data_IF_915696473781
#
_entry.id   IF_915696473781
#
_cell.length_a   1.000
_cell.length_b   1.000
_cell.length_c   1.000
_cell.angle_alpha   90.00
_cell.angle_beta   90.00
_cell.angle_gamma   90.00
#
_symmetry.space_group_name_H-M   'P 1'
#
loop_
_entity.id
_entity.type
_entity.pdbx_description
1 polymer ?
#
# COMPACT_ATOMS: atom_id res chain seq x y z
N UNK A 1 -16.04 -25.30 56.09
CA UNK A 1 -15.84 -25.49 54.82
C UNK A 1 -14.22 -25.49 54.55
N UNK A 2 -13.95 -26.49 53.74
CA UNK A 2 -12.62 -26.63 53.62
C UNK A 2 -11.85 -26.40 51.95
N UNK A 3 -11.02 -24.81 51.99
CA UNK A 3 -11.08 -24.54 50.38
C UNK A 3 -9.83 -24.91 50.47
N UNK A 4 -9.60 -25.70 48.62
CA UNK A 4 -9.54 -26.75 48.01
C UNK A 4 -8.29 -25.83 47.73
N UNK A 5 -7.28 -25.61 47.93
CA UNK A 5 -5.66 -24.76 47.37
C UNK A 5 -5.57 -25.63 46.14
N UNK A 6 -4.83 -24.49 44.79
CA UNK A 6 -4.72 -25.20 43.94
C UNK A 6 -2.95 -25.54 44.12
N UNK A 7 -2.12 -26.73 43.29
CA UNK A 7 -0.99 -27.03 43.34
C UNK A 7 -0.19 -26.12 42.22
N UNK A 8 1.15 -26.47 42.38
CA UNK A 8 1.77 -25.57 42.00
C UNK A 8 2.01 -26.06 40.12
N UNK A 9 1.88 -27.71 40.63
CA UNK A 9 1.98 -28.43 39.34
C UNK A 9 0.61 -28.33 38.50
N UNK A 10 -0.77 -27.71 39.12
CA UNK A 10 -1.60 -27.39 37.91
C UNK A 10 -0.95 -26.05 37.48
N UNK A 11 -0.74 -25.11 38.57
CA UNK A 11 -0.27 -23.50 37.89
C UNK A 11 0.92 -23.90 36.34
N UNK A 12 1.48 -24.58 36.84
CA UNK A 12 3.14 -24.18 35.85
C UNK A 12 2.13 -25.00 34.57
N UNK A 13 0.99 -26.27 34.15
CA UNK A 13 0.60 -26.78 33.42
C UNK A 13 -0.17 -25.21 32.65
N UNK A 14 -0.91 -25.20 33.32
CA UNK A 14 -1.75 -23.88 32.24
C UNK A 14 -1.11 -22.87 31.82
N UNK A 15 0.26 -21.76 32.41
CA UNK A 15 0.71 -20.96 31.74
C UNK A 15 2.02 -21.65 30.61
N UNK A 16 2.37 -23.31 31.00
CA UNK A 16 3.22 -23.76 29.85
C UNK A 16 2.28 -23.91 28.55
N UNK A 17 0.76 -24.31 28.86
CA UNK A 17 0.02 -24.23 27.50
C UNK A 17 -0.48 -23.25 26.88
N UNK A 18 -0.58 -21.65 27.89
CA UNK A 18 -0.82 -20.94 27.12
C UNK A 18 0.58 -20.33 26.87
N UNK A 19 1.88 -20.30 26.82
CA UNK A 19 2.79 -19.44 26.50
C UNK A 19 3.31 -20.04 25.01
N UNK A 20 3.01 -21.90 24.70
CA UNK A 20 2.72 -22.29 23.63
C UNK A 20 1.66 -21.72 22.69
N UNK A 21 0.43 -21.89 23.00
CA UNK A 21 -0.65 -21.31 22.35
C UNK A 21 -0.22 -19.87 21.93
N UNK A 22 0.52 -19.01 22.39
CA UNK A 22 0.44 -17.63 22.39
C UNK A 22 1.41 -17.84 21.27
N UNK A 23 3.06 -18.68 21.53
CA UNK A 23 3.96 -18.47 20.21
C UNK A 23 3.44 -18.82 18.63
N UNK A 24 2.34 -19.72 18.72
CA UNK A 24 1.57 -20.16 17.35
C UNK A 24 0.98 -18.74 16.73
N UNK A 25 -0.21 -18.06 17.75
CA UNK A 25 -1.08 -17.03 17.86
C UNK A 25 -0.34 -15.58 17.06
N UNK A 26 0.95 -15.39 17.48
CA UNK A 26 1.89 -14.10 17.19
C UNK A 26 2.11 -14.23 15.88
N UNK A 27 2.84 -15.64 15.12
CA UNK A 27 3.44 -16.01 13.86
C UNK A 27 2.24 -15.61 13.15
N UNK A 28 0.91 -16.40 13.26
CA UNK A 28 -0.02 -15.81 12.82
C UNK A 28 -0.71 -14.63 12.34
N UNK A 29 -0.75 -14.01 13.58
CA UNK A 29 -1.36 -12.60 13.43
C UNK A 29 0.04 -11.31 12.52
N UNK A 30 1.45 -11.53 12.43
CA UNK A 30 2.05 -10.80 11.41
C UNK A 30 1.87 -11.18 10.15
N UNK A 31 1.37 -12.27 9.51
CA UNK A 31 1.18 -12.73 8.30
C UNK A 31 -0.40 -12.14 7.65
N UNK A 32 -0.73 -12.54 8.67
CA UNK A 32 -2.51 -11.49 8.93
C UNK A 32 -2.54 -10.12 8.56
N UNK A 33 -1.98 -9.22 9.06
CA UNK A 33 -1.50 -7.88 8.98
C UNK A 33 -0.67 -7.40 7.90
N UNK A 34 0.15 -8.45 7.33
CA UNK A 34 0.62 -8.06 5.92
C UNK A 34 -0.32 -8.34 4.74
N UNK A 35 -1.22 -9.31 5.26
CA UNK A 35 -2.16 -9.54 3.81
C UNK A 35 -3.22 -8.08 4.22
N UNK A 36 -3.66 -7.87 5.32
CA UNK A 36 -4.71 -6.73 5.14
C UNK A 36 -3.80 -5.48 5.07
N UNK A 37 -3.11 -5.06 5.10
CA UNK A 37 -2.20 -4.34 4.42
C UNK A 37 -1.68 -4.05 2.78
N UNK A 38 -1.62 -5.18 2.13
CA UNK A 38 -1.61 -5.27 1.10
C UNK A 38 -3.23 -5.43 0.30
N UNK A 39 -3.99 -5.94 0.97
CA UNK A 39 -5.33 -5.47 0.18
C UNK A 39 -5.65 -3.92 0.40
N UNK A 40 -5.36 -3.38 0.95
CA UNK A 40 -5.07 -1.91 0.96
C UNK A 40 -4.90 -1.33 -0.03
N UNK A 41 -3.76 -1.34 -0.23
CA UNK A 41 -2.46 -1.10 -1.02
C UNK A 41 -3.43 -1.35 -2.29
N UNK A 42 -4.04 -2.77 -2.70
CA UNK A 42 -4.83 -2.92 -3.78
C UNK A 42 -5.85 -1.91 -4.05
N UNK A 43 -6.59 -2.06 -3.27
CA UNK A 43 -7.79 -1.50 -3.15
C UNK A 43 -7.50 0.60 -3.30
N UNK A 44 -6.62 1.08 -2.69
CA UNK A 44 -5.79 2.14 -2.65
C UNK A 44 -5.75 2.67 -3.80
N UNK A 45 -4.62 1.67 -4.34
CA UNK A 45 -4.00 1.47 -6.21
C UNK A 45 -5.45 1.74 -7.02
N UNK A 46 -6.49 1.18 -7.27
CA UNK A 46 -7.49 1.20 -7.96
C UNK A 46 -8.50 2.18 -7.57
N UNK A 47 -8.67 3.16 -6.58
CA UNK A 47 -8.95 4.49 -6.07
C UNK A 47 -8.54 5.26 -7.21
N UNK A 48 -6.71 5.08 -6.98
CA UNK A 48 -6.04 6.38 -7.92
C UNK A 48 -6.48 5.85 -9.26
N UNK A 49 -5.91 4.46 -9.53
CA UNK A 49 -6.42 4.46 -10.92
C UNK A 49 -7.84 5.05 -11.82
N UNK A 50 -8.95 4.80 -10.68
CA UNK A 50 -10.80 5.05 -11.22
C UNK A 50 -10.44 6.92 -11.44
N UNK A 51 -9.58 7.79 -10.53
CA UNK A 51 -9.77 8.80 -10.67
C UNK A 51 -8.68 9.73 -11.31
N UNK A 52 -7.54 8.69 -12.35
CA UNK A 52 -6.75 8.78 -13.11
C UNK A 52 -7.69 9.05 -14.52
N UNK A 53 -8.40 7.78 -14.33
CA UNK A 53 -8.97 7.20 -15.52
C UNK A 53 -10.11 8.66 -15.97
N UNK A 54 -11.20 8.98 -15.21
CA UNK A 54 -11.60 10.41 -14.99
C UNK A 54 -11.51 12.09 -15.34
N UNK A 55 -10.04 11.60 -15.04
CA UNK A 55 -9.45 13.01 -15.07
C UNK A 55 -8.86 12.56 -16.51
N UNK A 56 -8.38 11.85 -16.96
CA UNK A 56 -8.25 11.34 -18.80
C UNK A 56 -9.17 11.51 -19.61
N UNK A 57 -10.80 11.25 -19.18
CA UNK A 57 -11.80 10.92 -20.25
C UNK A 57 -12.26 13.00 -20.05
N UNK A 58 -12.30 14.17 -18.77
CA UNK A 58 -12.09 15.47 -18.86
C UNK A 58 -11.39 15.92 -19.58
N UNK A 59 -9.88 15.92 -18.72
CA UNK A 59 -8.58 16.49 -19.64
C UNK A 59 -8.15 15.81 -21.01
N UNK A 60 -8.03 16.34 -21.99
CA UNK A 60 -7.56 16.36 -23.82
C UNK A 60 -6.40 15.47 -23.40
N UNK A 61 -5.45 14.99 -22.38
CA UNK A 61 -4.67 13.80 -21.77
C UNK A 61 -4.30 14.36 -20.28
N UNK A 62 -3.17 13.46 -20.39
CA UNK A 62 -2.41 13.46 -19.09
C UNK A 62 -1.61 15.05 -19.39
N UNK A 63 -2.02 15.99 -18.29
CA UNK A 63 -0.98 17.20 -17.59
C UNK A 63 0.67 16.74 -17.43
N UNK A 64 1.40 17.45 -18.81
CA UNK A 64 2.57 16.69 -18.39
C UNK A 64 3.53 17.19 -17.15
N UNK A 65 2.86 16.52 -16.03
CA UNK A 65 3.64 15.96 -14.84
C UNK A 65 4.87 15.19 -15.04
N UNK A 66 6.05 15.60 -13.93
CA UNK A 66 7.24 14.68 -14.51
C UNK A 66 7.02 13.42 -13.83
N UNK A 67 8.11 12.50 -15.30
CA UNK A 67 8.47 11.41 -15.17
C UNK A 67 7.74 10.36 -13.92
N UNK A 68 8.49 10.92 -12.62
CA UNK A 68 8.40 10.28 -11.59
C UNK A 68 7.47 10.87 -9.93
N UNK A 69 6.35 10.57 -9.66
CA UNK A 69 5.60 11.54 -8.80
C UNK A 69 5.52 11.01 -7.69
N UNK A 70 5.91 11.24 -6.67
CA UNK A 70 5.16 10.02 -5.15
C UNK A 70 3.23 11.01 -4.57
N UNK A 71 2.39 9.71 -4.44
CA UNK A 71 1.18 9.27 -4.33
C UNK A 71 1.36 9.00 -3.05
N UNK A 72 0.82 9.95 -1.83
CA UNK A 72 0.43 9.76 -0.42
C UNK A 72 0.72 11.36 0.49
N UNK A 73 1.38 11.99 -0.02
CA UNK A 73 1.07 13.27 0.92
C UNK A 73 -0.40 13.53 0.21
N UNK A 74 -0.99 14.80 1.18
CA UNK A 74 -2.32 15.40 0.74
C UNK A 74 -2.23 15.88 -0.93
N UNK A 75 -2.94 16.45 -1.11
CA UNK A 75 -3.09 17.88 -2.29
C UNK A 75 -2.05 18.57 -2.00
N UNK A 76 -0.51 18.55 -2.39
CA UNK A 76 0.16 19.58 -1.76
C UNK A 76 0.44 20.25 -2.89
N UNK A 77 0.68 21.27 -2.59
CA UNK A 77 0.20 22.63 -3.89
C UNK A 77 1.49 22.81 -4.52
N UNK A 78 2.76 21.70 -4.29
CA UNK A 78 3.75 21.84 -5.71
C UNK A 78 3.90 20.39 -6.21
N UNK A 79 2.65 19.90 -6.43
CA UNK A 79 3.23 18.21 -7.17
C UNK A 79 2.06 18.90 -8.37
N UNK A 80 2.32 18.78 -9.52
CA UNK A 80 0.93 18.61 -10.26
C UNK A 80 -0.34 17.65 -10.79
N UNK A 81 -0.16 16.50 -9.95
CA UNK A 81 -0.75 15.35 -10.58
C UNK A 81 -1.87 14.96 -8.98
N UNK A 82 -1.44 15.14 -7.97
CA UNK A 82 -1.87 15.38 -6.68
C UNK A 82 -3.11 16.69 -6.92
N UNK A 83 -2.50 17.71 -7.35
CA UNK A 83 -3.26 19.13 -7.78
C UNK A 83 -4.45 18.58 -8.80
N UNK A 84 -3.96 17.95 -9.67
CA UNK A 84 -5.21 17.76 -11.21
C UNK A 84 -6.26 16.18 -10.36
N UNK A 85 -5.77 15.55 -9.65
CA UNK A 85 -6.56 14.86 -9.17
C UNK A 85 -7.49 15.19 -8.34
N UNK A 86 -7.66 16.13 -7.45
CA UNK A 86 -8.14 17.00 -6.78
C UNK A 86 -9.14 17.06 -6.60
N UNK A 87 -10.22 16.83 -7.91
CA UNK A 87 -11.49 16.96 -8.49
C UNK A 87 -12.48 16.01 -8.36
N UNK A 88 -11.53 14.75 -8.85
CA UNK A 88 -11.93 13.73 -8.67
C UNK A 88 -11.99 12.46 -7.75
N UNK A 89 -11.00 12.68 -6.87
CA UNK A 89 -10.53 12.48 -5.51
C UNK A 89 -10.71 13.43 -4.31
N UNK A 90 -10.99 13.16 -2.94
CA UNK A 90 -10.94 13.90 -1.56
C UNK A 90 -9.88 13.96 -0.86
N UNK A 91 -9.19 12.64 -1.21
CA UNK A 91 -7.35 12.72 -0.63
C UNK A 91 -7.09 11.73 -1.36
N UNK A 92 -5.67 11.83 -1.70
CA UNK A 92 -4.78 10.30 -2.16
C UNK A 92 -4.88 9.36 -0.62
N UNK A 93 -4.71 8.26 -1.00
CA UNK A 93 -4.65 7.25 0.16
C UNK A 93 -3.02 7.28 0.26
N UNK A 94 -2.90 6.60 1.53
CA UNK A 94 -1.35 6.99 1.98
C UNK A 94 -1.20 5.31 2.46
N UNK A 95 0.15 5.21 1.92
CA UNK A 95 0.64 3.66 2.14
C UNK A 95 0.69 3.02 3.92
N UNK A 96 -0.06 1.60 4.18
CA UNK A 96 -0.69 1.96 5.69
C UNK A 96 1.12 2.16 6.67
N UNK A 97 2.03 1.71 5.71
CA UNK A 97 3.43 1.69 6.61
C UNK A 97 3.52 3.14 6.99
N UNK A 98 3.30 4.26 6.26
CA UNK A 98 3.57 5.64 6.38
C UNK A 98 5.27 5.74 6.21
N UNK A 99 5.73 4.85 5.30
CA UNK A 99 7.13 5.11 5.19
C UNK A 99 7.43 6.14 3.54
N UNK A 100 8.88 6.23 3.90
CA UNK A 100 8.93 7.81 2.82
C UNK A 100 9.61 6.71 1.63
N UNK A 101 9.70 5.89 1.43
CA UNK A 101 10.57 4.76 0.64
C UNK A 101 8.49 3.67 0.01
N UNK A 102 8.00 3.61 0.93
CA UNK A 102 6.68 2.62 0.60
C UNK A 102 5.37 3.54 -0.12
N UNK A 103 5.59 5.00 -0.32
CA UNK A 103 4.29 5.48 -1.24
C UNK A 103 4.50 4.80 -2.29
N UNK A 104 2.83 5.52 -2.50
CA UNK A 104 2.59 5.01 -4.10
C UNK A 104 3.32 5.37 -5.26
N UNK A 105 3.69 5.23 -6.32
CA UNK A 105 4.40 5.98 -6.70
C UNK A 105 4.09 6.07 -8.23
N UNK A 106 3.85 7.24 -9.18
CA UNK A 106 3.20 7.41 -10.53
C UNK A 106 4.37 7.77 -11.51
N UNK A 107 4.42 6.88 -12.44
CA UNK A 107 5.42 7.13 -13.34
C UNK A 107 4.91 7.18 -14.60
N UNK A 108 5.06 7.93 -15.28
CA UNK A 108 5.01 8.51 -17.26
C UNK A 108 6.35 7.72 -17.73
N UNK A 109 6.42 7.23 -18.50
CA UNK A 109 7.39 6.64 -19.56
C UNK A 109 7.86 7.71 -20.85
N UNK A 110 8.69 8.51 -19.66
CA UNK A 110 9.06 9.81 -20.63
C UNK A 110 10.90 9.03 -21.19
N UNK A 111 11.51 9.40 -22.39
CA UNK A 111 12.63 8.83 -22.62
C UNK A 111 13.33 9.09 -21.70
N UNK A 112 14.65 8.22 -21.30
CA UNK A 112 15.55 8.34 -20.20
C UNK A 112 15.50 7.95 -18.71
N UNK A 113 14.41 7.93 -18.56
CA UNK A 113 14.18 7.94 -16.84
C UNK A 113 13.76 6.66 -15.98
N UNK A 114 12.59 6.55 -16.66
CA UNK A 114 11.35 5.66 -16.09
C UNK A 114 11.13 4.06 -17.36
N UNK A 115 11.36 4.48 -18.46
CA UNK A 115 11.45 3.07 -19.49
C UNK A 115 12.40 1.95 -19.44
N UNK A 116 12.32 1.37 -18.90
CA UNK A 116 13.32 0.20 -19.41
C UNK A 116 12.94 -0.90 -19.73
N UNK A 117 13.59 -1.66 -20.87
CA UNK A 117 13.12 -2.92 -21.27
C UNK A 117 11.86 -3.36 -21.50
N UNK A 118 10.82 -3.25 -19.82
CA UNK A 118 9.83 -3.63 -19.68
C UNK A 118 8.60 -2.89 -19.99
N UNK A 119 8.75 -1.13 -20.16
CA UNK A 119 7.92 -0.43 -20.60
C UNK A 119 7.91 0.75 -21.82
N UNK A 120 7.15 0.38 -22.60
CA UNK A 120 7.18 1.00 -23.79
C UNK A 120 6.90 2.44 -23.10
N UNK A 121 7.65 3.70 -24.15
CA UNK A 121 7.36 5.12 -24.25
C UNK A 121 6.23 5.88 -24.67
N UNK A 122 5.59 6.34 -23.51
CA UNK A 122 4.22 7.27 -23.35
C UNK A 122 3.05 6.59 -22.61
N UNK A 123 3.60 5.26 -21.46
CA UNK A 123 2.97 4.89 -20.92
C UNK A 123 2.74 4.86 -19.32
N UNK A 124 1.53 5.45 -18.74
CA UNK A 124 1.75 5.76 -17.58
C UNK A 124 0.99 4.68 -16.73
N UNK A 125 1.84 4.46 -15.88
CA UNK A 125 1.32 3.38 -14.75
C UNK A 125 1.47 4.01 -13.30
N UNK A 126 1.34 2.97 -12.53
CA UNK A 126 1.16 3.32 -10.22
C UNK A 126 1.98 2.02 -10.43
N UNK A 127 2.79 2.21 -9.53
CA UNK A 127 3.63 1.28 -8.82
C UNK A 127 3.16 1.00 -7.32
N UNK A 128 2.73 -0.32 -6.73
CA UNK A 128 2.68 -0.55 -5.48
C UNK A 128 4.02 -1.62 -5.07
N UNK A 129 4.21 -1.28 -3.49
CA UNK A 129 5.21 -2.14 -3.07
C UNK A 129 4.84 -2.81 -2.23
N UNK A 130 4.32 -4.59 -2.37
CA UNK A 130 3.68 -5.46 -1.82
C UNK A 130 4.60 -6.05 -0.61
N UNK A 131 4.14 -6.63 0.28
CA UNK A 131 5.17 -7.07 1.24
C UNK A 131 4.47 -8.64 1.11
N UNK A 132 5.78 -9.49 1.66
CA UNK A 132 7.13 -8.90 1.51
C UNK A 132 7.98 -8.93 0.67
N UNK A 133 8.80 -7.75 1.07
CA UNK A 133 8.99 -6.42 -0.17
C UNK A 133 9.72 -7.33 -1.05
N UNK A 134 9.45 -7.81 -2.46
CA UNK A 134 9.76 -8.59 -3.88
C UNK A 134 9.21 -7.81 -4.65
N UNK A 135 7.81 -8.18 -4.52
CA UNK A 135 6.72 -8.23 -5.70
C UNK A 135 6.61 -6.50 -5.83
N UNK A 136 6.53 -5.64 -6.74
CA UNK A 136 6.09 -4.58 -7.26
C UNK A 136 4.85 -4.99 -8.21
N UNK A 137 3.86 -4.20 -7.20
CA UNK A 137 2.82 -4.73 -8.58
C UNK A 137 2.24 -3.14 -9.53
N UNK A 138 2.02 -3.40 -10.85
CA UNK A 138 2.18 -2.23 -11.76
C UNK A 138 0.63 -2.08 -12.10
N UNK A 139 0.24 -1.05 -12.08
CA UNK A 139 -1.55 -0.50 -13.01
C UNK A 139 -0.87 0.11 -13.65
N UNK A 140 -1.56 -0.58 -15.14
CA UNK A 140 -1.51 0.21 -16.33
C UNK A 140 -2.64 1.00 -16.22
N UNK A 141 -2.48 3.16 -16.41
CA UNK A 141 -3.29 3.48 -17.24
C UNK A 141 -3.03 3.55 -18.79
N UNK A 142 -4.26 3.22 -19.51
CA UNK A 142 -4.72 3.14 -20.58
C UNK A 142 -5.08 4.29 -21.51
#
# INVERSE_FOLDING_TARGET
MKQKGFTLIELLVVVSVIGLMASIVLVSLNTARQKARNARRLADAHQIVNALHLYLADSQGMVGCGAVISIGTDFDTGQCLPTALSSYMSRLPRDPINDAGAQYIYYICTEGSACNTQFAEGRHFIRINLEPTQANQYFFIK
#
